data_IF_401813648639
#
_entry.id   IF_401813648639
#
_cell.length_a   1.000
_cell.length_b   1.000
_cell.length_c   1.000
_cell.angle_alpha   90.00
_cell.angle_beta   90.00
_cell.angle_gamma   90.00
#
_symmetry.space_group_name_H-M   'P 1'
#
loop_
_entity.id
_entity.type
_entity.pdbx_description
1 polymer ?
#
# COMPACT_ATOMS: atom_id res chain seq x y z
N UNK A 1 -15.03 -14.92 -13.07
CA UNK A 1 -14.47 -16.06 -13.72
C UNK A 1 -12.95 -14.76 -13.15
N UNK A 2 -12.45 -15.17 -12.12
CA UNK A 2 -11.47 -14.08 -11.37
C UNK A 2 -10.05 -14.41 -11.87
N UNK A 3 -9.33 -13.94 -12.53
CA UNK A 3 -8.32 -13.35 -13.34
C UNK A 3 -7.18 -13.46 -12.16
N UNK A 4 -6.41 -14.86 -11.79
CA UNK A 4 -5.64 -14.72 -10.66
C UNK A 4 -4.29 -14.80 -11.88
N UNK A 5 -4.11 -13.78 -12.08
CA UNK A 5 -2.49 -13.50 -12.41
C UNK A 5 -1.56 -14.11 -11.52
N UNK A 6 -1.02 -15.06 -11.52
CA UNK A 6 -0.06 -16.17 -11.03
C UNK A 6 1.29 -15.44 -11.82
N UNK A 7 2.33 -14.68 -11.43
CA UNK A 7 3.16 -14.03 -11.34
C UNK A 7 3.40 -14.99 -10.45
N UNK A 8 4.54 -16.31 -10.90
CA UNK A 8 5.08 -17.68 -10.23
C UNK A 8 6.35 -16.99 -10.00
N UNK A 9 7.01 -16.08 -10.04
CA UNK A 9 8.39 -15.83 -9.42
C UNK A 9 8.63 -15.82 -7.65
N UNK A 10 9.29 -16.68 -7.34
CA UNK A 10 9.68 -16.66 -6.25
C UNK A 10 8.79 -17.18 -4.80
N UNK A 11 7.51 -17.68 -5.09
CA UNK A 11 6.33 -18.30 -4.31
C UNK A 11 5.47 -17.60 -3.90
N UNK A 12 5.62 -16.13 -4.23
CA UNK A 12 4.68 -14.91 -4.17
C UNK A 12 3.40 -15.30 -4.85
N UNK A 13 2.13 -15.21 -4.08
CA UNK A 13 1.05 -14.97 -5.67
C UNK A 13 -0.09 -13.89 -5.21
N UNK A 14 -0.40 -13.50 -6.64
CA UNK A 14 -1.04 -12.18 -6.43
C UNK A 14 -2.91 -12.45 -6.82
N UNK A 15 -3.76 -12.03 -5.97
CA UNK A 15 -5.07 -12.27 -6.54
C UNK A 15 -5.64 -10.67 -6.32
N UNK A 16 -6.48 -10.43 -7.61
CA UNK A 16 -6.62 -9.11 -7.84
C UNK A 16 -8.56 -9.49 -8.11
N UNK A 17 -9.48 -8.92 -7.93
CA UNK A 17 -10.79 -8.63 -8.21
C UNK A 17 -11.65 -7.64 -8.04
N UNK A 18 -12.76 -7.66 -7.91
CA UNK A 18 -13.51 -6.50 -7.75
C UNK A 18 -13.78 -5.60 -6.18
N UNK A 19 -14.02 -7.01 -4.80
CA UNK A 19 -13.94 -6.94 -4.24
C UNK A 19 -12.72 -6.77 -3.36
N UNK A 20 -11.47 -7.18 -3.83
CA UNK A 20 -10.28 -7.11 -3.18
C UNK A 20 -9.11 -7.36 -4.06
N UNK A 21 -7.83 -7.02 -3.58
CA UNK A 21 -6.26 -7.54 -4.07
C UNK A 21 -5.99 -8.17 -2.53
N UNK A 22 -5.20 -9.47 -2.80
CA UNK A 22 -4.55 -9.87 -2.03
C UNK A 22 -3.40 -10.56 -2.41
N UNK A 23 -2.06 -10.45 -1.66
CA UNK A 23 -0.96 -11.17 -2.00
C UNK A 23 -0.59 -12.47 -1.20
N UNK A 24 -0.16 -13.56 -0.93
CA UNK A 24 0.83 -14.24 -0.39
C UNK A 24 1.69 -14.57 -0.22
N UNK A 25 3.07 -14.87 0.35
CA UNK A 25 4.03 -14.70 0.48
C UNK A 25 4.32 -16.50 0.58
N UNK A 26 5.71 -16.87 0.29
CA UNK A 26 5.73 -18.14 1.11
C UNK A 26 5.80 -18.76 1.91
N UNK A 27 6.78 -17.24 2.74
CA UNK A 27 6.71 -17.88 4.23
C UNK A 27 6.01 -16.38 4.86
N UNK A 28 6.17 -16.34 6.64
CA UNK A 28 5.87 -14.93 7.52
C UNK A 28 7.18 -13.66 6.85
N UNK A 29 7.08 -13.05 6.76
CA UNK A 29 7.87 -12.14 6.09
C UNK A 29 7.82 -11.21 7.09
N UNK A 30 8.89 -10.00 7.29
CA UNK A 30 8.21 -8.49 8.32
C UNK A 30 8.07 -7.60 7.15
N UNK A 31 7.06 -7.23 8.39
CA UNK A 31 5.90 -6.02 7.59
C UNK A 31 6.34 -5.24 8.55
N UNK A 32 6.33 -3.26 8.22
CA UNK A 32 6.08 -2.30 9.16
C UNK A 32 5.06 -1.54 8.41
N UNK A 33 3.81 -1.63 9.27
CA UNK A 33 2.88 -1.15 8.43
C UNK A 33 2.11 0.05 9.27
N UNK A 34 0.95 0.78 8.20
CA UNK A 34 -0.38 1.71 9.27
C UNK A 34 -1.56 0.58 8.81
N UNK A 35 -1.84 -0.81 8.67
CA UNK A 35 -2.79 -1.44 8.41
C UNK A 35 -3.52 -1.55 10.05
N UNK A 36 -4.95 -1.91 9.12
CA UNK A 36 -5.51 -1.78 10.71
C UNK A 36 -5.81 -3.30 11.29
N UNK A 37 -5.97 -4.36 10.73
CA UNK A 37 -5.34 -5.67 11.02
C UNK A 37 -4.11 -6.23 11.02
N UNK A 38 -3.95 -6.30 12.16
CA UNK A 38 -2.09 -6.86 12.64
C UNK A 38 -1.01 -5.52 11.94
N UNK A 39 -1.47 -3.93 12.24
CA UNK A 39 -0.80 -3.33 11.79
C UNK A 39 0.45 -3.10 13.15
N UNK A 40 1.44 -2.58 12.75
CA UNK A 40 2.72 -2.12 13.67
C UNK A 40 3.90 -2.47 12.70
N UNK A 41 4.96 -3.16 13.19
CA UNK A 41 6.14 -4.06 13.68
C UNK A 41 5.76 -5.51 13.45
N UNK A 42 5.56 -6.25 12.42
CA UNK A 42 4.91 -7.28 12.81
C UNK A 42 5.44 -8.60 11.91
N UNK A 43 5.22 -10.08 11.75
CA UNK A 43 5.20 -10.73 10.55
C UNK A 43 4.37 -10.70 9.83
N UNK A 44 4.14 -11.33 8.43
CA UNK A 44 2.81 -11.45 7.86
C UNK A 44 3.58 -12.51 6.59
N UNK A 45 2.21 -13.40 6.58
CA UNK A 45 2.03 -14.60 5.19
C UNK A 45 1.14 -13.69 3.90
N UNK A 46 0.47 -13.68 4.49
CA UNK A 46 -0.78 -12.70 3.41
C UNK A 46 -0.84 -11.16 3.58
N UNK A 47 -1.13 -10.59 2.88
CA UNK A 47 -1.94 -8.88 2.94
C UNK A 47 -3.51 -9.61 1.80
N UNK A 48 -4.08 -8.49 2.35
CA UNK A 48 -5.33 -7.81 2.38
C UNK A 48 -5.56 -6.77 1.48
N UNK A 49 -6.31 -6.32 1.05
CA UNK A 49 -6.52 -4.82 0.46
C UNK A 49 -7.97 -4.94 0.35
N UNK A 50 -9.28 -4.95 1.61
CA UNK A 50 -10.82 -5.41 1.01
C UNK A 50 -11.10 -4.11 0.55
N UNK A 51 -11.64 -4.36 -0.83
CA UNK A 51 -12.93 -2.84 -0.66
C UNK A 51 -14.12 -3.08 -0.31
N UNK A 52 -14.70 -1.99 0.61
CA UNK A 52 -15.63 -1.54 1.32
C UNK A 52 -16.36 -1.10 0.28
N UNK A 53 -17.89 -0.64 0.61
CA UNK A 53 -19.17 -0.08 -0.04
C UNK A 53 -19.18 1.07 1.04
N UNK A 54 -18.85 2.20 0.58
CA UNK A 54 -18.97 4.04 0.92
C UNK A 54 -20.06 4.07 1.27
N UNK A 55 -21.49 3.40 0.70
CA UNK A 55 -22.91 3.39 0.68
C UNK A 55 -23.80 2.57 1.56
N UNK A 56 -23.21 1.43 2.32
CA UNK A 56 -23.53 0.81 3.17
C UNK A 56 -24.33 1.54 4.66
N UNK A 57 -25.48 0.95 5.00
CA UNK A 57 -25.89 1.62 5.50
C UNK A 57 -25.61 0.99 7.12
N UNK A 58 -25.51 1.67 8.55
CA UNK A 58 -25.00 1.31 9.56
C UNK A 58 -26.26 0.01 10.19
N UNK A 59 -25.68 -0.66 11.14
CA UNK A 59 -24.30 -0.93 12.18
C UNK A 59 -23.39 -1.17 11.38
N UNK A 60 -22.18 -0.86 10.67
CA UNK A 60 -20.75 -1.59 10.70
C UNK A 60 -20.05 -2.39 11.47
N UNK A 61 -19.71 -3.65 11.19
CA UNK A 61 -19.05 -4.27 12.39
C UNK A 61 -17.44 -3.48 12.31
N UNK A 62 -16.87 -3.76 13.46
CA UNK A 62 -15.48 -3.16 13.87
C UNK A 62 -14.65 -3.68 12.71
N UNK A 63 -13.84 -2.13 11.69
CA UNK A 63 -12.72 -2.83 10.44
C UNK A 63 -12.16 -3.99 10.88
N UNK A 64 -11.14 -4.28 11.89
CA UNK A 64 -10.71 -5.10 12.03
C UNK A 64 -11.24 -6.63 11.84
N UNK A 65 -12.45 -6.40 12.61
CA UNK A 65 -13.35 -8.08 12.35
C UNK A 65 -13.75 -8.11 10.92
N UNK A 66 -14.12 -7.42 10.14
CA UNK A 66 -14.59 -7.40 8.92
C UNK A 66 -13.50 -8.02 8.21
N UNK A 67 -11.87 -7.12 8.07
CA UNK A 67 -10.96 -7.88 7.57
C UNK A 67 -10.76 -9.23 7.81
N UNK A 68 -10.66 -9.66 9.57
CA UNK A 68 -10.26 -10.87 9.94
C UNK A 68 -11.28 -12.20 9.34
N UNK A 69 -12.42 -12.01 9.22
CA UNK A 69 -13.46 -12.61 8.88
C UNK A 69 -13.38 -12.89 6.98
N UNK A 70 -12.90 -11.75 6.57
CA UNK A 70 -12.29 -12.22 4.72
C UNK A 70 -11.43 -12.34 4.23
N UNK A 71 -10.53 -12.37 5.46
CA UNK A 71 -9.35 -13.39 5.29
C UNK A 71 -9.08 -14.83 5.52
N UNK A 72 -10.24 -15.12 6.84
CA UNK A 72 -10.50 -16.45 6.85
C UNK A 72 -10.92 -17.28 5.65
N UNK A 73 -13.07 -16.50 5.22
CA UNK A 73 -13.32 -16.93 3.89
C UNK A 73 -12.26 -17.08 2.98
N UNK A 74 -11.11 -16.52 2.41
CA UNK A 74 -10.62 -16.56 1.59
C UNK A 74 -9.13 -17.49 1.93
N UNK A 75 -9.44 -18.15 2.90
CA UNK A 75 -8.19 -18.90 3.24
C UNK A 75 -6.88 -18.57 2.65
N UNK A 76 -6.76 -17.04 3.62
CA UNK A 76 -5.41 -16.19 3.55
C UNK A 76 -4.78 -17.18 4.62
N UNK A 77 -3.35 -17.73 4.44
CA UNK A 77 -2.37 -17.78 5.11
C UNK A 77 -1.96 -16.75 6.36
N UNK A 78 -2.49 -17.33 7.75
CA UNK A 78 -2.04 -16.56 8.83
C UNK A 78 -0.37 -16.07 8.87
N UNK A 79 0.13 -14.76 9.42
CA UNK A 79 -0.77 -13.70 9.94
C UNK A 79 -1.09 -12.92 8.90
N UNK A 80 -2.44 -12.08 8.65
CA UNK A 80 -2.79 -11.28 7.68
C UNK A 80 -2.38 -9.86 8.05
N UNK A 81 -2.26 -9.32 7.29
CA UNK A 81 -1.81 -7.80 6.95
C UNK A 81 -2.99 -7.50 6.54
N UNK A 82 -3.99 -6.35 6.68
CA UNK A 82 -5.02 -6.35 6.36
C UNK A 82 -5.48 -4.61 6.44
N UNK A 83 -5.89 -4.14 5.29
CA UNK A 83 -6.27 -3.10 4.91
C UNK A 83 -7.87 -2.68 3.85
N UNK A 84 -8.55 -1.73 4.40
CA UNK A 84 -9.78 -1.52 3.60
C UNK A 84 -9.43 -0.36 2.75
N UNK A 85 -10.64 -0.40 1.67
CA UNK A 85 -10.28 1.17 0.64
C UNK A 85 -11.74 0.92 0.35
N UNK A 86 -12.63 2.00 0.12
CA UNK A 86 -13.21 2.42 -0.77
C UNK A 86 -13.42 2.57 -1.90
N UNK A 87 -12.38 3.25 -2.59
CA UNK A 87 -11.33 3.32 -3.87
C UNK A 87 -12.26 1.72 -4.80
N UNK A 88 -11.95 2.55 -5.83
CA UNK A 88 -12.47 1.42 -6.95
C UNK A 88 -11.16 0.55 -7.46
N UNK A 89 -11.24 -0.76 -7.56
CA UNK A 89 -10.29 -1.79 -7.60
C UNK A 89 -9.63 -1.40 -9.21
N UNK A 90 -10.36 -1.07 -9.68
CA UNK A 90 -10.09 -0.58 -10.87
C UNK A 90 -8.52 0.82 -11.09
N UNK A 91 -8.80 1.25 -10.08
CA UNK A 91 -7.57 2.46 -9.76
C UNK A 91 -6.18 1.61 -9.51
N UNK A 92 -6.15 0.43 -9.45
CA UNK A 92 -4.94 -0.68 -9.01
C UNK A 92 -3.53 0.03 -9.53
N UNK A 93 -3.01 0.83 -9.65
CA UNK A 93 -1.62 1.11 -10.02
C UNK A 93 -0.57 -0.04 -9.23
N UNK A 94 0.00 -0.50 -10.28
CA UNK A 94 1.50 -1.21 -9.76
C UNK A 94 2.79 -0.71 -11.06
N UNK A 95 3.65 -0.69 -9.83
CA UNK A 95 5.18 -0.89 -10.54
C UNK A 95 6.12 -1.78 -9.96
N UNK A 96 7.10 -2.62 -10.92
CA UNK A 96 8.18 -3.19 -10.45
C UNK A 96 9.34 -2.77 -11.14
N UNK A 97 10.31 -2.69 -10.25
CA UNK A 97 11.75 -2.21 -10.92
C UNK A 97 13.09 -2.82 -10.08
N UNK A 98 13.35 -3.52 -10.84
CA UNK A 98 15.16 -3.28 -10.65
C UNK A 98 15.95 -2.74 -10.90
N UNK A 99 17.27 -2.56 -9.99
CA UNK A 99 18.46 -1.51 -9.86
C UNK A 99 19.48 -2.38 -9.62
N UNK A 100 20.32 -2.56 -10.57
CA UNK A 100 21.49 -3.10 -9.85
C UNK A 100 21.06 -4.86 -9.56
N UNK A 101 21.30 -5.55 -8.54
CA UNK A 101 20.75 -6.63 -7.75
C UNK A 101 19.54 -6.76 -6.98
N UNK A 102 19.09 -5.52 -6.88
CA UNK A 102 17.86 -5.11 -5.72
C UNK A 102 16.72 -4.95 -6.75
N UNK A 103 15.59 -5.79 -6.45
CA UNK A 103 14.24 -5.27 -6.66
C UNK A 103 13.15 -4.85 -5.62
N UNK A 104 12.06 -4.50 -6.26
CA UNK A 104 11.33 -3.43 -5.52
C UNK A 104 9.71 -3.68 -6.50
N UNK A 105 9.13 -4.10 -5.57
CA UNK A 105 7.45 -3.99 -6.46
C UNK A 105 5.84 -3.20 -5.33
N UNK A 106 5.60 -2.63 -6.15
CA UNK A 106 4.75 -1.90 -5.23
C UNK A 106 3.10 -1.89 -5.97
N UNK A 107 2.22 -1.79 -5.06
CA UNK A 107 1.00 -1.87 -5.87
C UNK A 107 0.07 -0.50 -4.65
N UNK A 108 -0.28 -0.02 -5.29
CA UNK A 108 -1.41 1.43 -5.06
C UNK A 108 -2.90 1.23 -5.17
N UNK A 109 -3.39 1.23 -4.71
CA UNK A 109 -5.29 1.80 -4.39
C UNK A 109 -5.57 3.37 -3.97
N UNK A 110 -5.94 4.05 -4.74
CA UNK A 110 -6.10 5.25 -4.48
C UNK A 110 -7.89 6.02 -4.52
N UNK A 111 -8.26 6.55 -4.01
CA UNK A 111 -9.65 7.43 -3.82
C UNK A 111 -9.77 8.59 -3.27
N UNK A 112 -9.59 9.37 -4.60
CA UNK A 112 -9.14 11.00 -4.36
C UNK A 112 -10.41 12.09 -3.93
N UNK A 113 -11.43 11.25 -2.97
CA UNK A 113 -12.67 12.02 -2.70
C UNK A 113 -12.81 13.33 -1.49
N UNK A 114 -11.48 12.55 -1.01
CA UNK A 114 -11.24 13.16 0.57
C UNK A 114 -9.77 13.80 0.56
N UNK A 115 -9.51 13.90 -0.23
CA UNK A 115 -7.92 14.54 -0.20
C UNK A 115 -7.73 15.25 0.91
N UNK A 116 -6.31 15.49 1.57
CA UNK A 116 -6.17 16.07 3.05
C UNK A 116 -4.43 16.31 2.59
N UNK A 117 -4.04 17.82 3.63
CA UNK A 117 -2.56 18.04 3.84
C UNK A 117 -2.17 17.78 5.33
N UNK A 118 -0.92 17.34 5.60
CA UNK A 118 -0.62 16.92 6.92
C UNK A 118 -0.71 18.76 7.30
N UNK A 119 -1.05 18.73 8.79
CA UNK A 119 -1.20 19.86 9.58
C UNK A 119 -1.92 20.53 9.23
N UNK A 120 -3.64 20.33 8.13
CA UNK A 120 -4.64 20.93 8.01
C UNK A 120 -5.54 20.93 9.21
N UNK A 121 -6.48 21.58 9.41
CA UNK A 121 -7.26 21.05 10.96
C UNK A 121 -8.30 20.06 10.20
N UNK A 122 -8.23 19.43 11.71
CA UNK A 122 -8.89 18.20 11.78
C UNK A 122 -10.89 18.40 11.52
N UNK A 123 -11.51 17.87 10.28
CA UNK A 123 -12.83 17.57 10.67
C UNK A 123 -13.75 16.31 10.57
N UNK A 124 -14.62 16.15 10.90
CA UNK A 124 -15.89 15.16 10.81
C UNK A 124 -15.88 14.47 9.66
N UNK A 125 -15.04 14.39 8.48
CA UNK A 125 -15.52 14.06 7.29
C UNK A 125 -16.33 12.79 7.14
N UNK A 126 -17.24 12.67 6.72
CA UNK A 126 -18.31 10.89 6.44
C UNK A 126 -17.75 10.22 5.21
N UNK A 127 -17.31 10.89 4.28
CA UNK A 127 -16.84 10.27 2.70
C UNK A 127 -15.43 9.18 2.92
N UNK A 128 -15.67 8.40 1.38
CA UNK A 128 -14.81 7.23 2.02
C UNK A 128 -13.75 7.77 0.41
N UNK A 129 -12.72 7.43 1.06
CA UNK A 129 -11.09 7.84 0.10
C UNK A 129 -9.97 7.26 1.05
N UNK A 130 -9.18 6.59 -0.17
CA UNK A 130 -7.75 5.92 0.35
C UNK A 130 -7.15 5.49 -0.09
N UNK A 131 -5.75 6.34 -0.07
CA UNK A 131 -4.54 5.66 -0.65
C UNK A 131 -3.72 4.47 0.14
N UNK A 132 -3.64 3.53 -0.13
CA UNK A 132 -3.54 1.78 0.48
C UNK A 132 -1.99 1.33 -0.50
N UNK A 133 -0.95 1.64 -0.04
CA UNK A 133 0.17 1.37 -0.52
C UNK A 133 1.04 -0.14 0.00
N UNK A 134 1.28 -1.03 -0.84
CA UNK A 134 2.17 -2.07 -0.46
C UNK A 134 3.41 -2.08 -1.07
N UNK A 135 4.71 -1.99 -0.58
CA UNK A 135 5.95 -1.88 -0.98
C UNK A 135 6.49 -3.38 -0.43
N UNK A 136 6.95 -4.02 -1.64
CA UNK A 136 7.38 -5.10 -1.41
C UNK A 136 8.97 -5.30 -1.89
N UNK A 137 10.05 -5.27 -1.18
CA UNK A 137 11.31 -5.72 -1.26
C UNK A 137 11.66 -7.20 -1.54
N UNK A 138 12.28 -7.44 -2.01
CA UNK A 138 13.55 -8.23 -2.86
C UNK A 138 14.66 -8.86 -1.72
N UNK A 139 14.60 -7.98 -1.09
CA UNK A 139 15.98 -7.77 -0.06
C UNK A 139 15.60 -7.74 1.34
N UNK A 140 16.59 -8.20 2.36
CA UNK A 140 16.07 -7.69 3.81
C UNK A 140 16.78 -6.44 3.78
N UNK A 141 15.83 -6.18 4.82
CA UNK A 141 16.44 -4.97 5.51
C UNK A 141 16.68 -4.85 7.26
N UNK A 142 17.03 -3.86 7.91
CA UNK A 142 17.16 -4.05 9.30
C UNK A 142 15.77 -2.96 9.46
N UNK A 143 15.37 -3.16 11.03
CA UNK A 143 14.21 -2.33 11.39
C UNK A 143 14.07 -1.02 10.92
N UNK A 144 15.67 -0.55 11.44
CA UNK A 144 15.84 0.92 11.27
C UNK A 144 15.99 1.60 9.92
N UNK A 145 16.21 0.32 8.73
CA UNK A 145 16.11 0.12 7.72
C UNK A 145 14.72 0.28 6.65
N UNK A 146 13.43 -0.18 7.74
CA UNK A 146 12.38 -0.36 7.34
C UNK A 146 11.52 0.90 7.70
N UNK A 147 11.54 1.11 8.41
CA UNK A 147 11.40 2.28 8.97
C UNK A 147 11.67 3.87 8.29
N UNK A 148 12.83 3.80 7.85
CA UNK A 148 13.93 4.45 6.65
C UNK A 148 13.01 4.57 5.09
N UNK A 149 12.37 3.19 4.81
CA UNK A 149 11.93 2.82 3.18
C UNK A 149 10.10 3.26 3.70
N UNK A 150 9.93 3.38 4.90
CA UNK A 150 8.15 3.72 5.07
C UNK A 150 8.51 5.27 4.62
N UNK A 151 8.94 5.55 5.40
CA UNK A 151 8.97 7.69 5.17
C UNK A 151 9.48 7.34 3.44
N UNK A 152 10.46 7.16 3.12
CA UNK A 152 10.47 6.92 1.60
C UNK A 152 9.37 6.92 0.56
N UNK A 153 8.26 5.75 1.04
CA UNK A 153 7.27 5.47 0.40
C UNK A 153 6.42 6.38 0.81
N UNK A 154 6.61 7.16 1.96
CA UNK A 154 5.40 8.52 2.25
C UNK A 154 6.09 9.68 1.34
N UNK A 155 7.21 9.69 1.13
CA UNK A 155 7.59 11.11 0.44
C UNK A 155 7.17 10.89 -1.18
N UNK A 156 7.52 9.72 -1.75
CA UNK A 156 7.12 9.71 -3.22
C UNK A 156 5.41 9.50 -3.11
N UNK A 157 4.76 9.13 -2.36
CA UNK A 157 3.31 9.25 -2.03
C UNK A 157 2.66 10.59 -2.38
N UNK A 158 3.72 11.60 -1.66
CA UNK A 158 3.31 12.81 -1.30
C UNK A 158 4.13 13.89 -2.93
N UNK A 159 4.98 13.21 -3.39
CA UNK A 159 5.52 13.76 -4.31
C UNK A 159 4.80 13.52 -5.87
N UNK A 160 3.80 12.35 -6.08
CA UNK A 160 3.04 12.07 -6.72
C UNK A 160 1.58 12.90 -6.73
N UNK A 161 0.86 13.08 -5.63
CA UNK A 161 -0.04 13.88 -5.32
C UNK A 161 0.18 15.19 -5.66
N UNK A 162 1.47 15.93 -4.96
CA UNK A 162 1.82 17.45 -5.56
C UNK A 162 2.21 17.40 -7.09
N UNK A 163 2.61 16.79 -7.88
CA UNK A 163 3.24 16.62 -8.88
C UNK A 163 1.95 16.27 -10.28
N UNK A 164 0.57 15.65 -10.00
CA UNK A 164 -0.63 15.65 -9.85
C UNK A 164 -1.12 17.19 -9.84
N UNK A 165 -1.07 17.65 -8.76
CA UNK A 165 -1.79 19.42 -8.70
C UNK A 165 -3.06 18.88 -7.78
N UNK A 166 -2.67 18.15 -7.09
CA UNK A 166 -4.26 17.83 -6.13
C UNK A 166 -3.98 18.48 -4.96
N UNK A 167 -5.16 19.61 -4.51
CA UNK A 167 -5.21 19.78 -3.52
C UNK A 167 -6.04 19.19 -2.26
N UNK A 168 -5.92 20.08 -1.05
CA UNK A 168 -6.38 19.66 0.12
C UNK A 168 -7.89 20.85 -0.08
N UNK A 169 -8.86 20.29 0.10
CA UNK A 169 -10.30 21.34 -0.06
C UNK A 169 -10.32 21.82 1.22
N UNK A 170 -9.74 21.79 2.38
CA UNK A 170 -10.00 22.18 3.51
C UNK A 170 -8.88 23.86 3.60
N UNK A 171 -7.27 23.83 3.06
CA UNK A 171 -5.83 24.58 2.69
C UNK A 171 -5.97 25.38 1.65
N UNK A 172 -7.09 24.79 0.24
CA UNK A 172 -6.54 24.72 -1.30
C UNK A 172 -4.73 24.60 -1.10
N UNK A 173 -4.28 24.00 -0.34
CA UNK A 173 -2.74 24.04 -0.46
C UNK A 173 -2.37 22.44 -1.06
N UNK A 174 -1.14 21.90 -1.53
CA UNK A 174 -1.06 20.41 -1.82
C UNK A 174 -1.27 19.44 -0.84
N UNK A 175 -2.16 18.84 -1.39
CA UNK A 175 -2.40 17.40 -0.88
C UNK A 175 -1.17 16.84 -0.70
N UNK A 176 -0.92 16.36 0.68
CA UNK A 176 -0.38 14.12 1.44
C UNK A 176 -0.49 13.48 1.17
N UNK A 177 -2.05 13.02 1.03
CA UNK A 177 -2.66 11.74 1.14
C UNK A 177 -4.42 12.04 1.14
N UNK A 178 -4.72 11.13 1.55
CA UNK A 178 -6.01 11.34 1.75
C UNK A 178 -6.39 11.31 3.60
N UNK A 179 -7.40 11.52 4.00
CA UNK A 179 -7.36 11.27 5.61
C UNK A 179 -7.14 9.93 6.48
N UNK A 180 -7.02 9.13 4.97
CA UNK A 180 -7.46 7.32 6.10
C UNK A 180 -6.20 6.49 5.20
N UNK A 181 -4.58 7.05 4.46
CA UNK A 181 -3.65 6.76 4.00
C UNK A 181 -3.53 5.34 4.48
N UNK A 182 -3.12 4.13 3.72
CA UNK A 182 -2.46 3.21 4.69
C UNK A 182 -1.25 2.52 4.17
N UNK A 183 -0.39 1.87 4.74
CA UNK A 183 1.33 1.69 4.11
C UNK A 183 1.86 0.68 4.85
N UNK A 184 2.32 0.13 3.85
CA UNK A 184 3.17 -1.38 4.32
C UNK A 184 4.28 -1.59 3.46
N UNK A 185 5.40 -1.78 4.29
CA UNK A 185 6.73 -2.35 3.80
C UNK A 185 7.06 -3.82 4.10
N UNK A 186 7.12 -4.40 3.51
CA UNK A 186 7.51 -5.81 3.41
C UNK A 186 9.06 -6.25 2.63
N UNK A 187 9.49 -6.69 3.49
CA UNK A 187 10.95 -7.53 3.10
C UNK A 187 11.06 -8.96 3.64
N UNK A 188 11.90 -9.93 2.86
CA UNK A 188 11.88 -10.87 3.49
C UNK A 188 13.03 -10.84 4.66
N UNK A 189 12.74 -12.03 5.07
CA UNK A 189 13.42 -12.40 6.87
C UNK A 189 14.89 -12.55 6.31
N UNK A 190 16.05 -11.95 7.06
CA UNK A 190 17.47 -12.70 6.46
C UNK A 190 17.77 -13.62 6.61
N UNK A 191 18.08 -14.33 4.84
CA UNK A 191 18.65 -15.45 4.76
C UNK A 191 19.87 -15.54 4.11
N UNK A 192 20.94 -15.73 4.24
CA UNK A 192 21.77 -15.60 3.81
C UNK A 192 23.83 -15.10 4.83
N UNK A 193 24.60 -14.88 4.01
CA UNK A 193 25.81 -14.33 4.42
C UNK A 193 26.07 -12.75 4.64
N UNK A 194 24.93 -12.85 3.51
CA UNK A 194 25.07 -11.17 3.68
C UNK A 194 24.39 -10.71 4.40
N UNK A 195 24.46 -9.52 5.23
CA UNK A 195 23.55 -8.57 6.21
C UNK A 195 22.27 -8.16 5.66
N UNK A 196 21.58 -8.26 6.31
CA UNK A 196 20.29 -6.79 5.82
C UNK A 196 20.81 -5.92 5.38
N UNK A 197 20.45 -4.74 4.60
CA UNK A 197 20.68 -3.35 4.49
C UNK A 197 20.47 -2.54 5.81
N UNK A 198 21.32 -1.87 6.49
CA UNK A 198 21.08 -1.24 7.24
C UNK A 198 20.71 0.10 7.30
N UNK A 199 20.64 0.50 5.78
CA UNK A 199 20.14 1.86 5.43
C UNK A 199 19.75 1.70 3.74
N UNK A 200 18.52 2.82 3.84
CA UNK A 200 18.07 2.91 2.22
C UNK A 200 17.59 3.87 2.07
N UNK A 201 18.10 5.40 2.00
CA UNK A 201 18.44 6.72 2.42
C UNK A 201 18.18 6.64 0.47
N UNK A 202 18.05 7.78 0.19
CA UNK A 202 18.01 8.60 -0.84
C UNK A 202 19.35 9.12 -1.83
N UNK A 203 20.53 8.57 -1.30
CA UNK A 203 21.70 8.59 -1.81
C UNK A 203 22.24 6.92 -2.49
N UNK A 204 21.15 6.07 -2.02
CA UNK A 204 21.46 4.97 -1.84
C UNK A 204 21.12 4.23 -3.17
N UNK A 205 21.05 3.61 -3.54
CA UNK A 205 20.65 2.41 -4.60
C UNK A 205 19.35 1.94 -4.30
N UNK A 206 19.43 1.63 -3.07
CA UNK A 206 17.83 1.13 -2.78
C UNK A 206 16.77 2.05 -2.60
N UNK A 207 17.12 3.42 -2.32
CA UNK A 207 16.39 4.47 -2.13
C UNK A 207 15.64 5.09 -3.18
N UNK A 208 17.06 5.12 -4.10
CA UNK A 208 16.30 5.26 -5.50
C UNK A 208 15.20 4.69 -5.88
N UNK A 209 15.85 3.41 -6.02
CA UNK A 209 14.83 2.16 -6.35
C UNK A 209 13.56 2.06 -5.85
N UNK A 210 13.07 2.30 -4.10
CA UNK A 210 12.11 2.56 -3.95
C UNK A 210 11.67 3.66 -4.10
N UNK A 211 12.03 5.43 -4.12
CA UNK A 211 11.31 6.28 -4.69
C UNK A 211 10.79 6.04 -6.00
N UNK A 212 11.26 5.58 -7.04
CA UNK A 212 10.91 5.31 -8.37
C UNK A 212 9.87 4.52 -8.35
N UNK A 213 9.73 3.03 -7.90
CA UNK A 213 8.67 2.25 -7.88
C UNK A 213 7.31 2.43 -7.13
N UNK A 214 7.80 3.83 -6.17
CA UNK A 214 6.45 4.22 -5.39
C UNK A 214 5.77 5.20 -6.25
N UNK A 215 6.88 6.09 -6.40
CA UNK A 215 6.36 7.05 -7.34
C UNK A 215 5.26 6.55 -8.37
N UNK A 216 6.07 5.68 -9.68
CA UNK A 216 5.46 5.37 -10.58
C UNK A 216 4.41 4.53 -10.83
N UNK A 217 3.67 3.75 -9.39
CA UNK A 217 2.46 3.28 -8.74
C UNK A 217 2.01 4.20 -8.62
N UNK A 218 1.96 5.06 -7.69
CA UNK A 218 0.78 6.04 -7.29
C UNK A 218 0.52 6.88 -8.49
N UNK A 219 2.00 7.53 -9.40
CA UNK A 219 1.06 8.22 -10.85
C UNK A 219 0.00 7.72 -11.56
N UNK A 220 0.59 6.13 -11.50
CA UNK A 220 -0.75 4.86 -12.40
C UNK A 220 -1.66 5.18 -11.75
N UNK A 221 -1.76 5.01 -10.68
CA UNK A 221 -3.14 5.17 -9.78
C UNK A 221 -4.17 5.95 -9.62
N UNK A 222 -3.33 7.41 -9.50
CA UNK A 222 -3.89 8.77 -9.19
C UNK A 222 -4.40 8.91 -10.57
N UNK A 223 -3.62 8.74 -12.19
CA UNK A 223 -3.94 8.94 -13.66
C UNK A 223 -5.20 7.71 -13.74
N UNK A 224 -5.48 6.86 -12.83
CA UNK A 224 -6.68 5.95 -13.22
C UNK A 224 -7.50 6.86 -12.53
N UNK A 225 -7.80 7.14 -11.63
CA UNK A 225 -9.13 7.87 -10.61
C UNK A 225 -9.23 9.33 -11.72
N UNK A 226 -8.21 9.93 -12.45
CA UNK A 226 -8.60 11.40 -12.73
C UNK A 226 -9.73 10.75 -14.27
N UNK A 227 -8.63 9.86 -14.87
CA UNK A 227 -9.36 9.20 -16.33
C UNK A 227 -11.01 8.67 -15.67
N UNK A 228 -11.55 8.35 -15.01
CA UNK A 228 -13.05 7.96 -14.25
C UNK A 228 -13.32 9.00 -13.94
N UNK A 229 -13.17 9.95 -13.38
CA UNK A 229 -13.92 11.10 -13.08
C UNK A 229 -13.78 11.75 -14.39
N UNK A 230 -13.47 11.48 -15.54
CA UNK A 230 -13.61 12.68 -16.38
C UNK A 230 -14.34 11.52 -17.79
N UNK A 231 -14.80 10.76 -17.51
CA UNK A 231 -15.40 9.87 -18.34
C UNK A 231 -17.11 9.17 -18.24
#
# INVERSE_FOLDING_TARGET
MSLLKQDNQGGIRFAHNTTHIALTLPEPWPVLSSAVLNGGFTSTHSLLNLRVDQHAAPPWPPAEQSLQQQAEQLILPAPCCGMMTAASMQSLGYSSLSLQQLRAECWVTAGLSNLRRSGDPADAFNGAGTINIWLLLHFALTPAAMAEALIQLTEAKVTAIRDAGLLSPLSSLPASGTGTDSHAVICPPHSGAEGPLAFCGKHTTAGELIGRVVLDACEQSIGHCLRAANG
#
